data_IF_346007840666
#
_entry.id   IF_346007840666
#
_cell.length_a   1.000
_cell.length_b   1.000
_cell.length_c   1.000
_cell.angle_alpha   90.00
_cell.angle_beta   90.00
_cell.angle_gamma   90.00
#
_symmetry.space_group_name_H-M   'P 1'
#
loop_
_entity.id
_entity.type
_entity.pdbx_description
1 polymer ?
#
# COMPACT_ATOMS: atom_id res chain seq x y z
N UNK A 1 -44.59 -1.02 6.53
CA UNK A 1 -43.80 -2.45 6.44
C UNK A 1 -42.93 -1.79 7.13
N UNK A 2 -41.68 -2.72 8.12
CA UNK A 2 -41.21 -2.56 9.24
C UNK A 2 -39.68 -1.87 8.31
N UNK A 3 -39.29 -1.20 7.91
CA UNK A 3 -37.46 -0.65 8.28
C UNK A 3 -36.88 -0.86 9.37
N UNK A 4 -36.02 -2.13 9.04
CA UNK A 4 -34.89 -2.17 10.11
C UNK A 4 -33.51 -1.46 9.18
N UNK A 5 -33.69 -0.31 10.12
CA UNK A 5 -32.43 0.40 10.17
C UNK A 5 -31.10 0.09 11.06
N UNK A 6 -30.12 -0.73 10.93
CA UNK A 6 -29.35 -1.26 11.83
C UNK A 6 -28.30 -0.27 12.43
N UNK A 7 -28.50 0.59 13.40
CA UNK A 7 -27.62 1.84 14.03
C UNK A 7 -26.43 0.54 14.58
N UNK A 8 -25.42 0.66 13.41
CA UNK A 8 -24.43 -0.14 14.09
C UNK A 8 -23.56 1.58 14.78
N UNK A 9 -24.16 1.31 15.66
CA UNK A 9 -23.24 2.68 17.29
C UNK A 9 -21.50 2.13 16.11
N UNK A 10 -21.03 3.44 16.01
CA UNK A 10 -19.71 3.53 15.56
C UNK A 10 -18.79 3.52 17.25
N UNK A 11 -18.96 2.20 17.46
CA UNK A 11 -17.46 1.40 18.08
C UNK A 11 -16.11 1.61 17.18
N UNK A 12 -15.46 2.51 17.79
CA UNK A 12 -14.27 2.75 17.22
C UNK A 12 -13.63 1.50 17.27
N UNK A 13 -13.88 0.75 16.19
CA UNK A 13 -12.94 -0.45 16.26
C UNK A 13 -11.61 0.08 15.85
N UNK A 14 -10.53 -0.46 16.41
CA UNK A 14 -9.38 0.16 16.41
C UNK A 14 -8.57 0.10 15.28
N UNK A 15 -8.65 0.92 14.37
CA UNK A 15 -8.91 0.54 12.79
C UNK A 15 -6.92 -0.02 12.45
N UNK A 16 -7.41 -0.86 12.27
CA UNK A 16 -6.25 -1.85 11.84
C UNK A 16 -5.51 -1.01 10.66
N UNK A 17 -3.99 -0.12 10.71
CA UNK A 17 -3.65 0.62 9.52
C UNK A 17 -3.65 -0.31 8.18
N UNK A 18 -4.14 0.42 7.53
CA UNK A 18 -4.18 -0.38 5.80
C UNK A 18 -5.11 -1.45 6.15
N UNK A 19 -5.80 -1.81 7.24
CA UNK A 19 -7.44 -2.33 6.30
C UNK A 19 -8.61 -1.04 6.10
N UNK A 20 -9.17 -1.52 5.41
CA UNK A 20 -10.75 -0.70 5.02
C UNK A 20 -11.58 -1.74 4.86
N UNK A 21 -12.84 -0.89 5.74
CA UNK A 21 -13.77 -2.67 5.84
C UNK A 21 -14.66 -2.01 4.60
N UNK A 22 -15.36 -2.71 4.28
CA UNK A 22 -16.23 -2.91 2.51
C UNK A 22 -17.54 -3.48 3.17
N UNK A 23 -18.33 -3.11 1.94
CA UNK A 23 -19.91 -4.05 2.63
C UNK A 23 -20.19 -5.04 2.49
N UNK A 24 -20.92 -5.76 3.19
CA UNK A 24 -21.24 -7.01 4.41
C UNK A 24 -20.37 -7.62 4.91
N UNK A 25 -19.22 -6.53 5.66
CA UNK A 25 -18.35 -6.77 6.66
C UNK A 25 -16.85 -7.52 5.92
N UNK A 26 -17.12 -7.71 4.87
CA UNK A 26 -15.61 -7.60 4.02
C UNK A 26 -14.60 -6.54 4.38
N UNK A 27 -13.14 -7.29 4.10
CA UNK A 27 -12.08 -6.31 4.21
C UNK A 27 -11.04 -6.13 3.36
N UNK A 28 -10.23 -5.20 3.17
CA UNK A 28 -9.19 -5.21 2.00
C UNK A 28 -8.11 -4.38 2.88
N UNK A 29 -7.36 -5.01 1.78
CA UNK A 29 -5.70 -4.54 2.14
C UNK A 29 -5.39 -3.93 0.63
N UNK A 30 -4.73 -2.80 0.53
CA UNK A 30 -4.17 -1.79 -0.37
C UNK A 30 -3.48 -2.28 -1.74
N UNK A 31 -3.25 -2.76 -2.40
CA UNK A 31 -2.46 -3.43 -4.13
C UNK A 31 -1.03 -2.46 -3.58
N UNK A 32 -1.09 -1.03 -3.46
CA UNK A 32 -0.08 -0.25 -3.40
C UNK A 32 -0.26 0.66 -4.72
N UNK A 33 -1.70 0.30 -5.50
CA UNK A 33 -1.60 1.01 -7.04
C UNK A 33 -2.99 1.32 -6.56
N UNK A 34 -3.53 3.00 -6.72
CA UNK A 34 -4.59 3.39 -6.02
C UNK A 34 -5.97 3.12 -6.96
N UNK A 35 -5.39 2.75 -8.62
CA UNK A 35 -6.01 2.77 -9.66
C UNK A 35 -6.39 1.38 -9.95
N UNK A 36 -5.75 0.50 -9.29
CA UNK A 36 -5.50 -1.29 -9.28
C UNK A 36 -6.89 -1.22 -8.39
N UNK A 37 -6.70 -0.70 -7.31
CA UNK A 37 -7.43 -0.75 -6.18
C UNK A 37 -8.88 -0.24 -6.40
N UNK A 38 -9.07 0.54 -6.85
CA UNK A 38 -10.37 1.34 -7.89
C UNK A 38 -11.38 0.23 -8.23
N UNK A 39 -10.60 -0.50 -9.79
CA UNK A 39 -10.78 -1.33 -10.47
C UNK A 39 -10.96 -2.68 -9.29
N UNK A 40 -10.71 -2.83 -8.53
CA UNK A 40 -11.02 -4.30 -7.91
C UNK A 40 -11.90 -3.34 -6.96
N UNK A 41 -12.75 -2.55 -6.60
CA UNK A 41 -13.44 -2.22 -5.86
C UNK A 41 -13.08 -2.18 -4.09
N UNK A 42 -12.00 -1.85 -4.46
CA UNK A 42 -11.20 -1.77 -2.81
C UNK A 42 -9.90 -2.13 -3.05
N UNK A 43 -9.36 -3.00 -3.34
CA UNK A 43 -8.04 -3.46 -3.21
C UNK A 43 -8.13 -5.11 -3.32
N UNK A 44 -7.25 -5.61 -3.11
CA UNK A 44 -7.25 -6.98 -1.98
C UNK A 44 -8.28 -7.82 -0.87
N UNK A 45 -9.05 -8.54 -1.17
CA UNK A 45 -9.75 -8.94 0.19
C UNK A 45 -8.91 -9.77 0.97
N UNK A 46 -8.71 -9.50 2.36
CA UNK A 46 -8.09 -10.53 3.60
C UNK A 46 -8.59 -12.09 3.68
N UNK A 47 -7.79 -12.48 3.25
CA UNK A 47 -7.74 -14.03 3.20
C UNK A 47 -7.89 -14.48 1.68
N UNK A 48 -7.79 -13.87 0.91
CA UNK A 48 -7.54 -13.69 -0.59
C UNK A 48 -6.39 -14.61 -0.85
N UNK A 49 -6.20 -15.30 -1.97
CA UNK A 49 -4.76 -15.55 -3.17
C UNK A 49 -5.50 -15.13 -4.08
N UNK A 50 -3.99 -14.16 -4.53
CA UNK A 50 -4.37 -13.53 -5.65
C UNK A 50 -3.14 -13.79 -6.19
N UNK A 51 -3.18 -14.45 -7.34
CA UNK A 51 -2.12 -14.72 -8.57
C UNK A 51 -2.16 -13.54 -9.89
N UNK A 52 -1.07 -13.24 -10.04
CA UNK A 52 -0.49 -12.42 -11.47
C UNK A 52 0.08 -13.03 -12.16
N UNK A 53 -0.68 -13.29 -13.58
CA UNK A 53 -0.14 -13.49 -14.31
C UNK A 53 0.41 -12.78 -15.48
N UNK A 54 1.64 -12.89 -16.20
CA UNK A 54 1.97 -12.03 -17.22
C UNK A 54 2.57 -12.49 -18.45
N UNK A 55 2.29 -11.64 -19.79
CA UNK A 55 2.88 -12.50 -21.00
C UNK A 55 3.69 -11.87 -20.92
N UNK A 56 4.71 -12.53 -21.91
CA UNK A 56 6.34 -12.08 -21.80
C UNK A 56 6.72 -10.87 -22.70
N UNK A 57 5.78 -10.38 -23.36
CA UNK A 57 5.69 -9.04 -23.98
C UNK A 57 5.66 -7.70 -22.81
N UNK A 58 5.39 -7.95 -22.21
CA UNK A 58 5.27 -6.87 -20.52
C UNK A 58 5.48 -7.13 -19.76
N UNK A 59 6.73 -7.38 -18.75
CA UNK A 59 7.40 -7.15 -17.61
C UNK A 59 6.35 -6.78 -16.31
N UNK A 60 5.39 -6.70 -15.87
CA UNK A 60 5.12 -5.63 -14.47
C UNK A 60 4.56 -6.35 -13.24
N UNK A 61 4.89 -7.70 -13.59
CA UNK A 61 4.41 -7.85 -12.16
C UNK A 61 5.38 -7.81 -10.68
N UNK A 62 6.36 -7.48 -11.45
CA UNK A 62 7.66 -7.33 -10.35
C UNK A 62 7.19 -5.44 -9.60
N UNK A 63 6.38 -4.62 -10.65
CA UNK A 63 6.17 -3.35 -10.16
C UNK A 63 4.71 -3.64 -8.90
N UNK A 64 3.85 -4.96 -9.36
CA UNK A 64 2.26 -4.50 -8.62
C UNK A 64 3.05 -5.53 -7.62
N UNK A 65 4.07 -6.16 -7.23
CA UNK A 65 4.61 -7.01 -6.65
C UNK A 65 5.11 -5.98 -5.60
N UNK A 66 6.18 -5.00 -5.73
CA UNK A 66 7.00 -4.24 -5.07
C UNK A 66 6.11 -2.91 -4.77
N UNK A 67 4.99 -2.34 -5.40
CA UNK A 67 4.07 -1.66 -5.05
C UNK A 67 3.51 -2.62 -3.31
N UNK A 68 2.89 -3.48 -3.79
CA UNK A 68 2.07 -4.38 -2.30
C UNK A 68 3.15 -4.46 -1.05
N UNK A 69 4.16 -4.72 -1.56
CA UNK A 69 4.81 -4.70 -0.69
C UNK A 69 5.36 -3.85 0.53
N UNK A 70 5.46 -2.51 -0.37
CA UNK A 70 6.11 -1.28 0.15
C UNK A 70 4.40 -1.49 0.88
N UNK A 71 3.46 -1.50 0.16
CA UNK A 71 2.28 -0.57 0.96
C UNK A 71 2.34 -1.49 2.71
N UNK A 72 2.70 -2.69 2.35
CA UNK A 72 2.54 -3.51 3.46
C UNK A 72 3.66 -3.14 5.10
N UNK A 73 4.98 -2.96 4.33
CA UNK A 73 5.94 -1.66 5.11
C UNK A 73 5.63 -0.41 5.81
N UNK A 74 4.90 0.16 5.08
CA UNK A 74 4.50 1.50 5.08
C UNK A 74 3.88 1.57 6.67
N UNK A 75 2.31 0.07 6.28
CA UNK A 75 1.40 -0.03 7.65
C UNK A 75 2.54 -0.70 8.40
N UNK A 76 3.71 -0.90 8.79
CA UNK A 76 3.97 -2.23 9.57
C UNK A 76 3.31 -3.34 9.36
N UNK A 77 3.03 -3.67 8.46
CA UNK A 77 2.72 -4.84 8.14
C UNK A 77 3.74 -5.97 8.27
N UNK A 78 3.36 -7.38 8.88
CA UNK A 78 3.97 -8.67 8.96
C UNK A 78 4.43 -8.99 7.50
N UNK A 79 5.84 -9.31 6.60
CA UNK A 79 6.30 -9.75 5.39
C UNK A 79 7.22 -10.73 5.34
N UNK A 80 6.14 -11.60 4.96
CA UNK A 80 6.61 -13.03 4.57
C UNK A 80 7.33 -12.91 3.04
N UNK A 81 8.75 -12.82 2.32
CA UNK A 81 8.77 -12.89 1.38
C UNK A 81 9.77 -14.02 0.69
N UNK A 82 9.00 -14.74 -0.33
CA UNK A 82 9.47 -16.05 -0.71
C UNK A 82 9.83 -16.12 -2.62
N UNK A 83 11.27 -16.46 -2.91
CA UNK A 83 11.77 -15.73 -4.35
C UNK A 83 12.52 -17.06 -4.75
N UNK A 84 12.77 -17.42 -6.28
CA UNK A 84 13.90 -18.19 -6.47
C UNK A 84 14.84 -17.61 -6.39
N UNK A 85 15.69 -16.57 -5.77
CA UNK A 85 16.88 -16.01 -5.61
C UNK A 85 17.61 -16.76 -4.58
N UNK A 86 18.84 -16.61 -4.96
CA UNK A 86 19.95 -17.33 -3.65
C UNK A 86 19.65 -16.14 -2.79
N UNK A 87 19.73 -14.97 -3.01
CA UNK A 87 19.68 -13.70 -1.87
C UNK A 87 17.97 -12.89 -2.00
N UNK A 88 16.75 -13.81 -1.68
CA UNK A 88 15.98 -12.86 -1.12
C UNK A 88 15.97 -11.20 -1.13
N UNK A 89 16.82 -11.29 0.26
CA UNK A 89 17.06 -10.21 0.49
C UNK A 89 16.98 -8.90 -0.17
N UNK A 90 18.32 -9.41 -1.08
CA UNK A 90 18.17 -7.83 -2.49
C UNK A 90 16.84 -7.23 -2.45
N UNK A 91 16.01 -8.48 -2.77
CA UNK A 91 14.77 -7.73 -3.65
C UNK A 91 14.04 -6.76 -2.69
N UNK A 92 14.25 -6.43 -1.48
CA UNK A 92 13.38 -5.55 -0.71
C UNK A 92 14.18 -3.97 -0.62
N UNK A 93 15.26 -4.14 -0.94
CA UNK A 93 16.12 -3.07 -1.31
C UNK A 93 15.70 -2.29 -3.18
N UNK A 94 15.13 -3.27 -3.45
CA UNK A 94 14.27 -2.07 -5.07
C UNK A 94 12.75 -2.21 -4.17
N UNK A 95 12.09 -2.11 -2.97
CA UNK A 95 10.71 -1.40 -3.27
C UNK A 95 11.23 0.23 -3.20
N UNK A 96 9.62 0.58 -3.86
CA UNK A 96 9.45 1.98 -3.79
C UNK A 96 9.20 2.38 -3.08
N UNK A 97 9.91 4.36 -2.33
CA UNK A 97 9.51 5.16 -1.40
C UNK A 97 8.12 5.88 -1.94
N UNK A 98 7.00 6.04 -0.27
CA UNK A 98 6.09 6.54 0.02
C UNK A 98 6.33 7.74 -1.15
N UNK A 99 5.34 8.74 -1.81
CA UNK A 99 5.45 10.41 -1.95
C UNK A 99 5.06 10.55 -0.56
N UNK A 100 5.55 11.37 -0.14
CA UNK A 100 5.43 11.76 1.17
C UNK A 100 4.50 13.56 0.66
N UNK A 101 3.51 13.83 1.01
CA UNK A 101 2.55 15.18 0.85
C UNK A 101 3.29 15.73 1.08
N UNK A 102 3.78 17.36 0.76
CA UNK A 102 4.59 18.33 1.05
C UNK A 102 4.31 19.05 2.24
N UNK A 103 3.26 18.63 3.09
CA UNK A 103 2.82 19.49 4.36
C UNK A 103 3.48 19.15 5.37
N UNK A 104 3.98 18.53 5.97
CA UNK A 104 4.67 17.78 6.97
C UNK A 104 6.33 18.81 7.16
N UNK A 105 6.69 19.74 6.12
CA UNK A 105 7.36 20.55 5.84
C UNK A 105 7.31 21.83 5.99
N UNK A 106 7.07 22.37 7.83
CA UNK A 106 6.48 23.84 8.33
C UNK A 106 7.44 24.68 7.47
N UNK A 107 7.22 25.97 6.88
CA UNK A 107 7.75 27.17 6.84
C UNK A 107 9.09 27.26 6.37
N UNK A 108 8.69 28.18 5.27
CA UNK A 108 10.36 29.31 4.36
C UNK A 108 10.87 28.12 3.55
N UNK A 109 10.34 28.41 2.83
CA UNK A 109 11.01 28.99 1.23
C UNK A 109 10.02 30.07 0.31
N UNK A 110 8.92 30.22 0.69
CA UNK A 110 8.09 30.99 -0.36
C UNK A 110 9.16 32.41 -0.74
N UNK A 111 9.88 32.49 -2.03
CA UNK A 111 10.42 32.86 -2.70
C UNK A 111 11.10 32.67 -3.83
N UNK A 112 10.58 32.24 -5.09
CA UNK A 112 11.06 32.77 -6.70
C UNK A 112 10.28 31.98 -7.84
N UNK A 113 10.21 30.79 -7.40
CA UNK A 113 9.25 29.90 -8.31
C UNK A 113 8.10 30.13 -8.71
N UNK A 114 7.12 31.07 -7.92
CA UNK A 114 5.44 31.55 -7.81
C UNK A 114 5.80 32.57 -9.27
N UNK A 115 7.05 33.40 -9.93
CA UNK A 115 7.23 34.36 -10.77
C UNK A 115 6.78 33.84 -11.82
N UNK A 116 6.72 32.19 -12.42
CA UNK A 116 7.28 32.01 -13.78
C UNK A 116 5.81 31.10 -14.23
N UNK A 117 4.71 30.62 -12.97
CA UNK A 117 3.47 30.24 -13.53
C UNK A 117 2.23 30.87 -13.72
N UNK A 118 2.17 32.46 -13.91
CA UNK A 118 0.76 33.42 -14.33
C UNK A 118 0.16 32.77 -15.50
N UNK A 119 0.70 31.91 -16.56
CA UNK A 119 -0.37 31.29 -16.79
C UNK A 119 -1.61 30.32 -16.56
N UNK A 120 -0.73 29.03 -15.92
CA UNK A 120 -1.05 28.25 -15.02
C UNK A 120 -2.18 28.51 -13.71
N UNK A 121 -2.02 29.43 -12.98
CA UNK A 121 -3.00 30.11 -12.30
C UNK A 121 -4.28 30.49 -12.81
N UNK A 122 -4.30 31.19 -14.12
CA UNK A 122 -5.53 31.64 -14.87
C UNK A 122 -6.81 29.91 -15.16
N UNK A 123 -6.00 28.92 -15.44
CA UNK A 123 -6.70 27.54 -15.52
C UNK A 123 -7.47 27.66 -13.96
N UNK A 124 -6.90 27.98 -13.29
CA UNK A 124 -7.22 27.87 -12.04
C UNK A 124 -8.94 27.85 -11.68
N UNK A 125 -9.64 28.71 -12.02
CA UNK A 125 -10.87 28.92 -12.64
C UNK A 125 -11.86 27.94 -13.70
N UNK A 126 -11.27 27.20 -14.38
CA UNK A 126 -12.05 25.97 -14.61
C UNK A 126 -11.53 24.85 -14.05
N UNK A 127 -11.14 24.63 -13.10
CA UNK A 127 -11.01 23.48 -12.41
C UNK A 127 -11.99 23.61 -11.51
N UNK A 128 -13.20 24.45 -10.82
CA UNK A 128 -14.30 24.42 -10.47
C UNK A 128 -15.05 23.15 -10.29
N UNK A 129 -15.69 23.16 -9.09
CA UNK A 129 -16.61 22.13 -8.48
C UNK A 129 -16.54 20.81 -8.26
N UNK A 130 -15.31 19.79 -8.47
CA UNK A 130 -14.83 18.77 -7.58
C UNK A 130 -14.12 18.63 -6.53
N UNK A 131 -13.69 19.74 -6.17
CA UNK A 131 -12.57 19.73 -4.94
C UNK A 131 -13.32 19.47 -3.07
N UNK A 132 -14.69 20.45 -3.12
CA UNK A 132 -14.99 20.55 -1.75
C UNK A 132 -15.43 19.31 -1.10
N UNK A 133 -15.83 17.99 -1.52
CA UNK A 133 -16.05 16.88 -0.53
C UNK A 133 -14.43 15.85 -0.41
N UNK A 134 -12.94 16.98 -0.79
CA UNK A 134 -12.17 15.58 -1.12
C UNK A 134 -11.10 16.26 0.42
N UNK A 135 -11.13 16.73 1.13
CA UNK A 135 -10.17 17.03 2.34
C UNK A 135 -10.78 15.82 3.63
N UNK A 136 -11.89 15.34 4.04
CA UNK A 136 -11.86 14.18 4.73
C UNK A 136 -11.77 12.67 3.81
N UNK A 137 -11.83 12.73 2.65
CA UNK A 137 -11.06 11.81 1.99
C UNK A 137 -9.45 11.41 1.79
N UNK A 138 -8.97 12.75 2.03
CA UNK A 138 -7.50 12.60 1.65
C UNK A 138 -7.10 12.17 3.02
N UNK A 139 -7.48 12.15 4.41
CA UNK A 139 -6.67 11.64 5.42
C UNK A 139 -6.78 9.67 5.62
N UNK A 140 -8.26 9.52 5.28
CA UNK A 140 -8.90 8.10 4.79
C UNK A 140 -8.05 7.49 3.90
N UNK A 141 -7.54 7.95 2.60
CA UNK A 141 -7.03 7.46 1.91
C UNK A 141 -5.22 7.58 2.42
N UNK A 142 -4.41 8.78 3.00
CA UNK A 142 -3.10 7.65 3.37
C UNK A 142 -3.55 6.54 4.25
N UNK A 143 -4.78 6.78 5.02
CA UNK A 143 -4.58 5.80 6.62
C UNK A 143 -5.10 4.49 5.67
N UNK A 144 -5.26 4.04 4.24
CA UNK A 144 -5.56 3.06 3.24
C UNK A 144 -4.71 3.15 2.79
N UNK A 145 -3.79 3.65 1.53
CA UNK A 145 -3.51 3.55 0.38
C UNK A 145 -2.06 4.69 0.26
N UNK A 146 -0.79 4.19 -0.20
CA UNK A 146 0.08 5.33 -0.24
C UNK A 146 0.29 5.21 -2.12
N UNK A 147 0.50 6.52 -2.43
CA UNK A 147 1.56 7.04 -3.83
C UNK A 147 2.72 6.32 -3.99
N UNK A 148 3.24 5.68 -4.57
CA UNK A 148 4.75 5.20 -4.31
C UNK A 148 5.79 6.13 -5.46
N UNK A 149 7.14 6.70 -5.35
CA UNK A 149 7.88 6.88 -6.18
C UNK A 149 9.06 5.93 -6.78
N UNK A 150 8.43 5.08 -7.86
CA UNK A 150 8.98 3.86 -8.13
C UNK A 150 10.75 4.23 -8.54
N UNK A 151 10.71 5.67 -9.27
CA UNK A 151 12.47 5.59 -9.50
C UNK A 151 13.12 5.84 -7.71
N UNK A 152 12.93 5.64 -6.87
CA UNK A 152 13.63 6.06 -5.65
C UNK A 152 13.52 4.49 -4.89
N UNK A 153 14.46 3.96 -4.53
CA UNK A 153 14.86 3.08 -3.81
C UNK A 153 14.36 3.30 -2.23
N UNK A 154 13.31 2.68 -1.56
CA UNK A 154 12.90 2.46 0.27
C UNK A 154 14.76 2.32 0.77
N UNK A 155 15.06 2.99 1.84
CA UNK A 155 16.01 3.08 2.96
C UNK A 155 15.37 2.02 3.42
N UNK A 156 15.46 0.58 3.15
CA UNK A 156 15.11 -0.37 4.45
C UNK A 156 15.29 -0.07 6.03
N UNK A 157 16.30 0.25 6.10
CA UNK A 157 16.71 0.97 7.42
C UNK A 157 15.54 1.56 8.42
N UNK A 158 14.65 2.10 7.67
CA UNK A 158 13.71 3.33 8.76
C UNK A 158 12.58 3.04 9.19
N UNK A 159 12.48 1.55 8.26
CA UNK A 159 11.29 0.52 8.56
C UNK A 159 11.04 0.22 9.87
N UNK A 160 9.98 0.62 10.89
CA UNK A 160 9.53 -0.36 11.78
C UNK A 160 8.95 -1.30 11.47
N UNK A 161 9.23 -2.31 10.44
CA UNK A 161 8.51 -3.50 10.57
C UNK A 161 9.24 -4.66 11.59
N UNK A 162 8.56 -5.13 12.51
CA UNK A 162 9.48 -6.00 13.42
C UNK A 162 9.42 -7.07 12.95
N UNK A 163 8.60 -7.33 11.94
CA UNK A 163 8.92 -8.96 11.26
C UNK A 163 8.47 -9.28 9.70
N UNK A 164 10.14 -9.07 9.50
CA UNK A 164 10.25 -9.27 7.75
C UNK A 164 11.08 -10.68 8.14
N UNK A 165 10.36 -11.68 7.23
CA UNK A 165 11.67 -12.73 7.24
C UNK A 165 11.43 -13.20 5.44
N UNK A 166 12.61 -13.63 5.13
CA UNK A 166 12.91 -13.30 3.63
C UNK A 166 13.83 -15.02 3.04
N UNK A 167 13.17 -15.51 2.23
CA UNK A 167 13.69 -17.23 2.05
C UNK A 167 13.81 -17.56 0.77
N UNK A 168 14.72 -18.20 -0.14
CA UNK A 168 14.72 -18.88 -1.12
C UNK A 168 14.58 -20.26 -1.18
N UNK A 169 13.59 -20.68 -1.98
CA UNK A 169 12.75 -21.46 -2.47
C UNK A 169 13.88 -22.29 -2.86
N UNK A 170 15.30 -21.91 -3.33
CA UNK A 170 16.07 -22.87 -3.73
C UNK A 170 16.96 -23.47 -2.96
N UNK A 171 16.61 -22.98 -1.42
CA UNK A 171 17.46 -23.91 -0.64
C UNK A 171 16.20 -24.70 0.13
N UNK A 172 15.18 -24.98 -0.50
CA UNK A 172 14.22 -26.16 0.10
C UNK A 172 13.77 -27.32 -1.27
N UNK A 173 14.17 -28.32 -0.68
CA UNK A 173 13.67 -29.73 -1.51
C UNK A 173 12.17 -30.16 -1.59
N UNK A 174 11.53 -29.41 -0.70
CA UNK A 174 10.10 -30.06 -0.84
C UNK A 174 9.28 -28.66 -0.37
N UNK A 175 8.24 -28.84 0.21
CA UNK A 175 6.77 -27.86 0.64
C UNK A 175 6.68 -27.96 1.86
N UNK A 176 7.30 -28.89 2.44
CA UNK A 176 7.56 -29.02 4.12
C UNK A 176 8.26 -28.40 5.40
N UNK A 177 9.68 -27.78 4.21
CA UNK A 177 10.23 -26.82 5.10
C UNK A 177 10.00 -25.53 4.26
N UNK A 178 8.82 -25.11 3.60
CA UNK A 178 8.07 -23.74 3.21
C UNK A 178 6.77 -23.64 4.06
N UNK A 179 6.26 -24.91 4.78
CA UNK A 179 5.19 -24.35 5.12
C UNK A 179 5.73 -24.74 6.60
N UNK A 180 6.72 -25.24 7.30
CA UNK A 180 7.13 -25.10 8.68
C UNK A 180 7.66 -23.56 9.26
N UNK A 181 8.25 -23.12 7.81
CA UNK A 181 8.94 -21.53 8.13
C UNK A 181 7.37 -20.71 7.99
N UNK A 182 6.86 -20.92 7.02
CA UNK A 182 5.19 -19.92 6.79
C UNK A 182 4.70 -19.97 8.81
N UNK A 183 4.35 -21.12 9.19
CA UNK A 183 3.99 -21.33 10.77
C UNK A 183 4.92 -20.72 11.58
N UNK A 184 6.00 -20.81 11.47
CA UNK A 184 6.70 -20.14 12.43
C UNK A 184 7.15 -18.58 12.21
N UNK A 185 6.82 -18.11 10.99
CA UNK A 185 6.54 -16.92 10.71
C UNK A 185 5.34 -16.50 11.51
N UNK A 186 3.96 -17.08 11.49
CA UNK A 186 2.89 -16.76 11.68
C UNK A 186 2.95 -16.99 13.40
N UNK A 187 3.75 -17.37 14.02
CA UNK A 187 3.66 -17.68 15.33
C UNK A 187 4.07 -16.44 15.81
N UNK A 188 5.08 -15.79 15.21
CA UNK A 188 5.65 -14.83 15.86
C UNK A 188 5.26 -12.98 15.52
N UNK A 189 3.94 -13.17 15.02
CA UNK A 189 2.83 -11.80 14.44
C UNK A 189 2.05 -12.07 15.67
N UNK A 190 1.81 -10.81 16.42
CA UNK A 190 0.86 -10.78 17.25
C UNK A 190 -0.51 -10.82 16.82
#
# INVERSE_FOLDING_TARGET
MSSFSRNLSDSRISQIPGVKHGPNGTSFVSSGIPDLDKILGGGFQLGSLVMVMEDGEAPHHLLLLRNFMSQGLVHNQPLLYASPSKDPKLFLGTLPTPILSKDEKGSRTETEQEKGLRIAWQYKKYFGEHQQNNENHRDTRKEYGNEFDVRKPMKVPSIGAQHIDCFSILDTSNLIAFRDRCSTFLALVP
#
